data_IF_342511591245
#
_entry.id   IF_342511591245
#
_cell.length_a   1.000
_cell.length_b   1.000
_cell.length_c   1.000
_cell.angle_alpha   90.00
_cell.angle_beta   90.00
_cell.angle_gamma   90.00
#
_symmetry.space_group_name_H-M   'P 1'
#
loop_
_entity.id
_entity.type
_entity.pdbx_description
1 polymer ?
#
# COMPACT_ATOMS: atom_id res chain seq x y z
N UNK A 1 32.37 19.97 42.93
CA UNK A 1 31.16 18.64 42.01
C UNK A 1 30.96 19.95 40.77
N UNK A 2 31.58 19.08 39.88
CA UNK A 2 31.61 19.88 38.25
C UNK A 2 30.03 19.37 37.76
N UNK A 3 28.73 20.17 37.40
CA UNK A 3 28.01 20.20 36.83
C UNK A 3 27.87 20.04 35.68
N UNK A 4 28.12 18.26 35.22
CA UNK A 4 28.43 18.09 33.46
C UNK A 4 27.03 18.94 33.02
N UNK A 5 26.96 19.46 32.35
CA UNK A 5 26.23 20.29 31.24
C UNK A 5 26.56 19.52 30.06
N UNK A 6 25.93 18.22 30.05
CA UNK A 6 25.68 17.73 29.10
C UNK A 6 24.45 18.42 27.90
N UNK A 7 24.69 19.15 27.15
CA UNK A 7 23.70 20.04 26.21
C UNK A 7 23.13 18.74 26.10
N UNK A 8 21.25 19.13 25.65
CA UNK A 8 20.07 17.82 25.45
C UNK A 8 20.43 18.06 23.75
N UNK A 9 20.88 16.72 23.60
CA UNK A 9 21.28 16.32 22.13
C UNK A 9 19.33 16.45 21.18
N UNK A 10 19.88 17.09 20.65
CA UNK A 10 18.75 17.33 19.77
C UNK A 10 18.64 16.03 18.15
N UNK A 11 17.53 16.05 18.03
CA UNK A 11 17.41 14.54 16.95
C UNK A 11 16.80 15.55 15.85
N UNK A 12 16.01 14.70 14.40
CA UNK A 12 15.52 15.39 13.64
C UNK A 12 14.22 14.17 13.75
N UNK A 13 13.22 14.97 14.07
CA UNK A 13 12.34 13.59 14.17
C UNK A 13 11.53 13.24 12.73
N UNK A 14 11.68 11.70 12.15
CA UNK A 14 11.56 10.94 11.21
C UNK A 14 9.72 11.30 10.98
N UNK A 15 9.37 11.66 11.06
CA UNK A 15 7.67 12.10 10.47
C UNK A 15 7.22 13.33 10.10
N UNK A 16 7.27 14.10 10.96
CA UNK A 16 7.03 15.86 11.01
C UNK A 16 8.37 16.53 10.66
N UNK A 17 9.86 15.97 10.54
CA UNK A 17 11.15 16.30 10.18
C UNK A 17 11.40 17.96 11.13
N UNK A 18 10.77 18.00 12.32
CA UNK A 18 10.69 18.99 12.94
C UNK A 18 11.96 18.96 14.24
N UNK A 19 13.23 19.74 14.36
CA UNK A 19 14.03 19.31 15.48
C UNK A 19 13.38 19.37 16.93
N UNK A 20 14.16 18.02 17.13
CA UNK A 20 13.45 17.70 19.15
C UNK A 20 14.33 17.19 20.14
N UNK A 21 14.18 17.47 21.53
CA UNK A 21 14.63 16.80 22.45
C UNK A 21 15.26 15.51 21.94
N UNK A 22 16.45 14.91 22.22
CA UNK A 22 16.69 13.51 22.42
C UNK A 22 17.07 12.79 23.58
N UNK A 23 16.36 11.82 24.21
CA UNK A 23 17.11 11.80 25.61
C UNK A 23 17.55 10.18 25.72
N UNK A 24 17.71 9.66 24.56
CA UNK A 24 18.49 8.56 23.89
C UNK A 24 18.71 8.80 22.59
N UNK A 25 20.52 8.39 22.06
CA UNK A 25 20.84 8.33 21.06
C UNK A 25 19.30 7.81 19.80
N UNK A 26 18.53 7.10 20.20
CA UNK A 26 17.67 6.48 19.21
C UNK A 26 16.09 7.26 19.46
N UNK A 27 16.21 8.38 20.06
CA UNK A 27 14.41 8.96 19.63
C UNK A 27 14.31 9.68 18.29
N UNK A 28 13.99 8.71 17.32
CA UNK A 28 12.99 8.81 16.06
C UNK A 28 12.06 9.88 15.54
N UNK A 29 11.14 9.78 17.36
CA UNK A 29 9.80 10.81 17.00
C UNK A 29 9.83 11.73 17.80
N UNK A 30 9.35 12.84 17.31
CA UNK A 30 9.09 14.16 18.76
C UNK A 30 7.75 13.43 19.57
N UNK A 31 7.06 13.08 19.36
CA UNK A 31 5.68 12.07 19.93
C UNK A 31 5.47 11.27 19.35
N UNK A 32 4.18 10.44 20.33
CA UNK A 32 3.79 9.10 20.22
C UNK A 32 2.98 9.09 19.36
N UNK A 33 2.03 10.51 18.55
CA UNK A 33 1.36 10.86 17.64
C UNK A 33 2.12 11.09 16.15
N UNK A 34 2.92 11.60 15.91
CA UNK A 34 4.35 11.60 15.09
C UNK A 34 4.81 9.84 14.51
N UNK A 35 4.97 8.97 15.66
CA UNK A 35 4.91 7.85 15.52
C UNK A 35 3.88 6.64 14.88
N UNK A 36 3.11 6.80 15.25
CA UNK A 36 1.67 6.28 14.70
C UNK A 36 1.47 6.85 13.14
N UNK A 37 1.85 8.09 12.72
CA UNK A 37 1.31 9.07 11.43
C UNK A 37 2.54 8.19 11.06
N UNK A 38 3.91 7.93 11.10
CA UNK A 38 4.64 7.61 10.05
C UNK A 38 4.08 5.70 9.88
N UNK A 39 3.69 5.14 10.90
CA UNK A 39 3.36 3.78 10.38
C UNK A 39 2.19 3.61 9.78
N UNK A 40 0.77 4.97 10.07
CA UNK A 40 0.33 4.68 8.98
C UNK A 40 0.35 4.97 7.60
N UNK A 41 1.38 5.70 7.16
CA UNK A 41 2.32 6.41 6.06
C UNK A 41 2.54 5.06 5.05
N UNK A 42 3.74 4.02 6.24
CA UNK A 42 3.89 2.71 5.91
C UNK A 42 3.33 1.82 5.61
N UNK A 43 2.00 1.66 6.34
CA UNK A 43 0.63 0.71 5.69
C UNK A 43 -0.18 1.66 4.13
N UNK A 44 -0.50 2.60 4.61
CA UNK A 44 -0.80 3.41 3.40
C UNK A 44 -0.17 3.95 2.03
N UNK A 45 1.73 3.44 2.29
CA UNK A 45 2.34 3.14 0.99
C UNK A 45 2.16 1.89 0.33
N UNK A 46 2.25 0.77 1.31
CA UNK A 46 1.76 -0.91 0.81
C UNK A 46 0.50 -1.01 0.39
N UNK A 47 0.08 -0.60 0.70
CA UNK A 47 -1.84 -0.55 0.54
C UNK A 47 -1.78 0.03 -1.45
N UNK A 48 -1.34 1.38 -1.41
CA UNK A 48 -1.12 1.80 -2.68
C UNK A 48 -0.25 0.99 -3.74
N UNK A 49 0.73 0.30 -3.26
CA UNK A 49 1.50 -0.50 -4.05
C UNK A 49 0.68 -1.45 -4.74
N UNK A 50 -0.26 -2.39 -4.26
CA UNK A 50 -1.53 -2.82 -4.84
C UNK A 50 -2.29 -2.38 -5.44
N UNK A 51 -1.97 -2.83 -7.02
CA UNK A 51 -3.19 -2.22 -7.99
C UNK A 51 -4.63 -2.85 -7.95
N UNK A 52 -4.82 -3.88 -7.49
CA UNK A 52 -6.25 -4.08 -7.15
C UNK A 52 -6.57 -3.81 -6.30
N UNK A 53 -6.16 -2.55 -5.12
CA UNK A 53 -6.83 -2.03 -4.33
C UNK A 53 -7.11 -0.25 -4.64
N UNK A 54 -7.94 0.19 -3.76
CA UNK A 54 -8.03 1.81 -4.51
C UNK A 54 -7.28 2.45 -3.19
N UNK A 55 -6.56 3.05 -3.58
CA UNK A 55 -5.61 3.72 -2.74
C UNK A 55 -6.63 5.04 -1.99
N UNK A 56 -7.65 5.36 -2.49
CA UNK A 56 -8.64 6.76 -1.98
C UNK A 56 -9.13 5.61 -0.94
N UNK A 57 -10.04 4.88 -1.58
CA UNK A 57 -11.04 4.74 -0.50
C UNK A 57 -10.81 3.25 -0.36
N UNK A 58 -10.11 2.56 -0.48
CA UNK A 58 -9.66 1.06 -0.05
C UNK A 58 -10.31 -0.13 -0.63
N UNK A 59 -11.40 -0.21 -1.58
CA UNK A 59 -12.15 -1.25 -2.58
C UNK A 59 -11.21 -1.82 -3.12
N UNK A 60 -11.65 -3.53 -3.16
CA UNK A 60 -10.64 -3.89 -3.69
C UNK A 60 -10.97 -3.99 -5.24
N UNK A 61 -10.34 -3.63 -6.46
CA UNK A 61 -11.03 -3.21 -7.40
C UNK A 61 -10.83 -4.44 -8.52
N UNK A 62 -9.79 -5.42 -8.00
CA UNK A 62 -9.59 -6.72 -8.59
C UNK A 62 -9.54 -7.86 -7.97
N UNK A 63 -10.11 -8.72 -8.29
CA UNK A 63 -9.78 -10.12 -8.03
C UNK A 63 -8.93 -10.64 -8.73
N UNK A 64 -7.87 -11.41 -8.33
CA UNK A 64 -6.83 -11.72 -8.59
C UNK A 64 -6.94 -13.46 -8.54
N UNK A 65 -6.80 -14.32 -9.62
CA UNK A 65 -7.32 -15.94 -9.53
C UNK A 65 -5.87 -16.39 -9.87
N UNK A 66 -5.53 -17.25 -9.47
CA UNK A 66 -4.18 -18.37 -10.08
C UNK A 66 -4.61 -18.90 -10.94
N UNK A 67 -4.11 -19.01 -12.27
CA UNK A 67 -4.45 -20.29 -13.12
C UNK A 67 -4.75 -21.38 -12.77
N UNK A 68 -5.88 -22.12 -13.07
CA UNK A 68 -6.09 -23.41 -13.40
C UNK A 68 -5.37 -24.34 -13.66
N UNK A 69 -5.53 -25.82 -13.44
CA UNK A 69 -4.14 -26.63 -13.47
C UNK A 69 -4.97 -26.31 -15.71
N UNK A 70 -5.52 -26.60 -16.34
CA UNK A 70 -5.85 -26.95 -17.66
C UNK A 70 -4.63 -26.06 -17.92
N UNK A 71 -5.14 -24.75 -17.41
CA UNK A 71 -4.04 -23.60 -18.21
C UNK A 71 -2.12 -23.55 -18.19
N UNK A 72 -2.06 -24.12 -17.04
CA UNK A 72 -0.80 -24.35 -16.25
C UNK A 72 -0.26 -25.55 -17.49
N UNK A 73 -1.58 -26.30 -17.72
CA UNK A 73 -1.26 -28.18 -19.06
C UNK A 73 -0.32 -27.15 -20.01
N UNK A 74 -1.41 -26.22 -20.43
CA UNK A 74 -1.07 -25.67 -21.83
C UNK A 74 0.21 -24.76 -22.14
N UNK A 75 0.43 -23.90 -21.22
CA UNK A 75 1.18 -22.90 -21.06
C UNK A 75 2.44 -22.72 -20.21
N UNK A 76 2.72 -24.27 -19.22
CA UNK A 76 3.51 -24.27 -18.54
C UNK A 76 3.26 -23.66 -17.15
N UNK A 77 4.66 -23.86 -16.06
CA UNK A 77 3.99 -23.74 -14.85
C UNK A 77 4.05 -21.77 -14.84
N UNK A 78 3.90 -21.41 -13.53
CA UNK A 78 3.81 -20.08 -14.03
C UNK A 78 5.19 -19.13 -13.93
N UNK A 79 6.03 -20.26 -13.10
CA UNK A 79 7.27 -19.66 -13.49
C UNK A 79 7.89 -19.76 -14.45
N UNK A 80 7.37 -20.82 -15.57
CA UNK A 80 7.76 -20.84 -16.92
C UNK A 80 7.57 -19.93 -17.55
N UNK A 81 6.35 -18.87 -17.34
CA UNK A 81 5.89 -18.31 -17.98
C UNK A 81 6.82 -16.80 -17.79
N UNK A 82 6.79 -16.57 -16.27
CA UNK A 82 7.74 -15.37 -15.96
C UNK A 82 9.23 -14.86 -16.75
N UNK A 83 9.51 -16.67 -16.71
CA UNK A 83 10.76 -16.30 -17.46
C UNK A 83 10.38 -16.09 -19.31
N UNK A 84 9.93 -16.21 -19.37
CA UNK A 84 9.32 -16.25 -21.18
C UNK A 84 9.03 -14.83 -21.17
N UNK A 85 8.81 -14.17 -20.49
CA UNK A 85 8.09 -12.53 -20.38
C UNK A 85 9.58 -11.96 -19.54
N UNK A 86 10.69 -12.60 -19.26
CA UNK A 86 12.22 -11.67 -19.53
C UNK A 86 12.14 -11.87 -17.51
N UNK A 87 12.01 -12.78 -16.78
CA UNK A 87 12.18 -12.72 -15.61
C UNK A 87 13.57 -13.32 -15.19
N UNK A 88 14.47 -13.11 -13.72
CA UNK A 88 14.97 -13.69 -14.02
C UNK A 88 15.57 -14.37 -12.86
N UNK A 89 16.25 -15.66 -12.69
CA UNK A 89 16.62 -16.37 -10.99
C UNK A 89 17.63 -15.58 -10.43
N UNK A 90 17.22 -15.34 -9.19
CA UNK A 90 18.49 -14.52 -8.38
C UNK A 90 18.84 -15.71 -7.21
N UNK A 91 20.05 -15.89 -6.73
CA UNK A 91 20.83 -15.77 -5.75
C UNK A 91 20.59 -15.46 -4.52
N UNK A 92 19.45 -15.51 -3.36
CA UNK A 92 19.67 -14.22 -2.43
C UNK A 92 19.91 -15.60 -1.08
N UNK A 93 20.78 -15.24 -0.28
CA UNK A 93 21.71 -16.05 0.88
C UNK A 93 21.26 -17.35 0.75
N UNK A 94 21.83 -17.64 -0.70
CA UNK A 94 21.33 -19.64 -1.00
C UNK A 94 20.27 -19.99 -1.47
N UNK A 95 19.39 -19.05 -1.11
CA UNK A 95 17.81 -19.74 -2.04
C UNK A 95 17.70 -18.98 -3.35
N UNK A 96 17.50 -20.05 -4.41
CA UNK A 96 16.73 -19.21 -5.33
C UNK A 96 15.60 -18.64 -5.24
N UNK A 97 15.39 -17.70 -5.75
CA UNK A 97 14.12 -16.92 -5.98
C UNK A 97 14.24 -16.47 -7.55
N UNK A 98 12.68 -16.56 -7.88
CA UNK A 98 12.30 -16.04 -9.50
C UNK A 98 11.94 -13.84 -9.00
N UNK A 99 12.77 -13.62 -9.93
CA UNK A 99 12.58 -12.26 -9.83
C UNK A 99 11.92 -11.37 -11.30
N UNK A 100 10.50 -11.52 -11.35
CA UNK A 100 9.97 -10.78 -12.31
C UNK A 100 9.57 -9.63 -12.62
N UNK A 101 10.33 -8.82 -11.63
CA UNK A 101 10.28 -6.88 -11.81
C UNK A 101 10.86 -6.48 -13.29
N UNK A 102 11.05 -7.08 -13.72
CA UNK A 102 11.44 -7.02 -15.40
C UNK A 102 10.85 -7.18 -16.40
N UNK A 103 9.92 -8.20 -16.32
CA UNK A 103 9.01 -8.98 -17.28
C UNK A 103 8.06 -7.62 -18.30
N UNK A 104 8.34 -7.73 -19.37
CA UNK A 104 7.74 -7.33 -19.94
C UNK A 104 6.50 -6.80 -19.83
N UNK A 105 5.55 -5.67 -19.92
CA UNK A 105 4.24 -4.97 -19.78
C UNK A 105 3.49 -5.52 -18.50
N UNK A 106 4.30 -5.43 -17.88
CA UNK A 106 3.99 -5.62 -15.80
C UNK A 106 4.65 -4.66 -15.00
N UNK A 107 3.52 -4.28 -14.17
CA UNK A 107 4.13 -2.79 -12.64
C UNK A 107 4.67 -4.17 -12.03
N UNK A 108 6.03 -3.39 -12.01
CA UNK A 108 7.17 -4.12 -11.27
C UNK A 108 7.13 -4.36 -9.92
N UNK A 109 6.01 -4.27 -9.00
CA UNK A 109 5.74 -4.58 -7.71
C UNK A 109 4.68 -5.39 -7.31
N UNK A 110 4.26 -6.30 -8.43
CA UNK A 110 2.68 -7.44 -8.26
C UNK A 110 3.50 -8.60 -8.82
N UNK A 111 3.86 -9.70 -8.51
CA UNK A 111 4.21 -11.09 -8.89
C UNK A 111 3.13 -11.29 -9.30
N UNK A 112 1.95 -11.39 -8.79
CA UNK A 112 0.13 -11.90 -8.83
C UNK A 112 -0.30 -11.00 -10.25
N UNK A 113 0.53 -10.51 -10.89
CA UNK A 113 0.10 -9.73 -12.12
C UNK A 113 0.39 -10.39 -13.37
N UNK A 114 1.56 -10.66 -13.08
CA UNK A 114 2.56 -11.59 -13.71
C UNK A 114 1.93 -13.05 -14.77
N UNK A 115 0.43 -13.66 -13.64
CA UNK A 115 0.51 -15.12 -13.29
C UNK A 115 -0.95 -15.13 -13.25
N UNK A 116 -1.72 -14.39 -12.48
CA UNK A 116 -3.17 -14.29 -12.20
C UNK A 116 -3.96 -13.60 -13.70
N UNK A 117 -5.06 -14.23 -13.05
CA UNK A 117 -6.33 -13.71 -14.18
C UNK A 117 -6.94 -12.47 -13.33
N UNK A 118 -7.04 -11.55 -13.86
CA UNK A 118 -7.39 -10.21 -13.00
C UNK A 118 -9.29 -9.92 -13.36
N UNK A 119 -9.69 -9.96 -12.95
CA UNK A 119 -11.36 -10.06 -12.94
C UNK A 119 -11.90 -8.89 -11.89
N UNK A 120 -12.40 -7.56 -12.80
CA UNK A 120 -12.73 -6.38 -11.91
C UNK A 120 -14.07 -6.95 -10.91
N UNK A 121 -14.47 -5.94 -9.77
CA UNK A 121 -15.24 -6.36 -8.72
C UNK A 121 -16.18 -5.33 -8.85
N UNK A 122 -17.14 -5.13 -7.79
CA UNK A 122 -18.38 -4.38 -7.86
C UNK A 122 -17.50 -2.97 -8.00
N UNK A 123 -16.70 -2.43 -7.09
CA UNK A 123 -15.79 -1.77 -6.82
C UNK A 123 -14.73 -0.71 -8.27
N UNK A 124 -14.74 -1.59 -8.92
CA UNK A 124 -14.31 -0.94 -10.30
C UNK A 124 -15.42 -0.62 -11.09
N UNK A 125 -14.72 0.69 -11.85
CA UNK A 125 -15.58 1.50 -12.66
C UNK A 125 -14.82 1.42 -13.90
N UNK A 126 -15.58 1.63 -15.56
CA UNK A 126 -14.50 2.33 -16.03
C UNK A 126 -14.37 3.65 -16.47
N UNK A 127 -12.81 3.96 -16.43
CA UNK A 127 -12.89 5.25 -16.54
C UNK A 127 -12.36 5.48 -18.06
N UNK A 128 -12.05 7.06 -18.30
CA UNK A 128 -10.93 7.54 -19.03
C UNK A 128 -9.78 7.90 -18.28
N UNK A 129 -8.53 7.33 -18.88
CA UNK A 129 -7.10 7.77 -18.23
C UNK A 129 -6.62 8.58 -18.77
N UNK A 130 -6.27 10.05 -18.84
CA UNK A 130 -5.45 11.18 -19.32
C UNK A 130 -4.33 10.74 -19.05
N UNK A 131 -3.27 10.37 -19.98
CA UNK A 131 -1.75 10.38 -19.90
C UNK A 131 -1.23 11.87 -20.50
N UNK A 132 -0.56 12.45 -20.08
CA UNK A 132 0.19 13.67 -20.69
C UNK A 132 1.70 12.85 -21.11
N UNK A 133 1.96 13.16 -22.31
CA UNK A 133 3.68 12.66 -22.74
C UNK A 133 4.48 14.26 -22.73
N UNK A 134 5.60 13.76 -22.61
CA UNK A 134 6.86 14.98 -23.49
C UNK A 134 6.27 15.61 -24.80
N UNK A 135 6.31 16.79 -24.61
CA UNK A 135 5.63 17.79 -25.14
C UNK A 135 4.19 18.16 -25.26
N UNK A 136 3.70 18.05 -24.33
CA UNK A 136 2.12 18.40 -24.28
C UNK A 136 1.54 17.70 -25.07
N UNK A 137 2.18 16.27 -25.20
CA UNK A 137 0.67 15.40 -26.42
C UNK A 137 0.04 14.70 -25.01
N UNK A 138 -1.23 14.64 -25.27
CA UNK A 138 -2.38 14.64 -24.41
C UNK A 138 -2.73 12.91 -24.67
N UNK A 139 -2.79 11.82 -24.16
CA UNK A 139 -3.58 10.40 -24.61
C UNK A 139 -4.31 9.76 -23.97
N UNK A 140 -5.83 9.80 -24.38
CA UNK A 140 -6.82 9.48 -23.63
C UNK A 140 -6.88 7.78 -23.80
N UNK A 141 -6.79 6.65 -22.54
CA UNK A 141 -7.36 5.16 -22.81
C UNK A 141 -8.10 5.02 -22.02
N UNK A 142 -8.88 4.07 -22.23
CA UNK A 142 -10.18 3.09 -21.35
C UNK A 142 -9.35 2.97 -19.99
N UNK A 143 -9.56 2.41 -18.85
CA UNK A 143 -8.73 1.76 -17.91
C UNK A 143 -9.85 1.55 -16.88
N UNK A 144 -9.56 1.20 -15.88
CA UNK A 144 -10.09 0.75 -14.65
C UNK A 144 -9.91 1.92 -13.49
N UNK A 145 -11.14 2.51 -12.96
CA UNK A 145 -10.78 3.33 -11.56
C UNK A 145 -11.93 2.56 -10.62
N UNK A 146 -11.91 3.40 -10.19
CA UNK A 146 -13.02 2.67 -8.73
C UNK A 146 -14.50 3.85 -8.75
N UNK A 147 -15.50 3.21 -8.24
CA UNK A 147 -16.44 3.27 -7.90
C UNK A 147 -16.58 4.59 -7.03
N UNK A 148 -15.60 5.18 -6.33
CA UNK A 148 -15.03 6.24 -5.82
C UNK A 148 -15.52 7.62 -6.42
N UNK A 149 -14.83 7.61 -7.89
CA UNK A 149 -14.57 8.32 -8.36
C UNK A 149 -12.91 8.62 -8.98
N UNK A 150 -11.92 7.80 -7.77
CA UNK A 150 -11.15 8.08 -8.14
C UNK A 150 -10.35 7.20 -9.49
N UNK A 151 -9.54 8.18 -10.22
CA UNK A 151 -9.37 7.46 -11.84
C UNK A 151 -7.49 6.73 -11.58
N UNK A 152 -6.89 7.43 -10.93
CA UNK A 152 -5.75 6.81 -10.25
C UNK A 152 -6.36 6.26 -9.14
N UNK A 153 -5.84 4.69 -8.90
CA UNK A 153 -5.75 4.04 -7.87
C UNK A 153 -5.04 4.01 -6.97
N UNK A 154 -3.24 4.63 -7.44
CA UNK A 154 -2.35 4.59 -7.00
C UNK A 154 -2.59 5.61 -5.54
N UNK A 155 -3.05 6.77 -5.96
CA UNK A 155 -3.12 8.06 -5.22
C UNK A 155 -4.03 7.64 -4.28
N UNK A 156 -4.32 8.84 -3.31
CA UNK A 156 -4.90 9.58 -2.73
C UNK A 156 -5.64 10.67 -2.58
N UNK A 157 -6.92 10.46 -2.39
CA UNK A 157 -7.43 11.77 -2.45
C UNK A 157 -8.68 11.97 -1.70
N UNK A 158 -8.19 12.96 -0.72
CA UNK A 158 -8.79 13.32 0.83
C UNK A 158 -10.03 13.55 0.75
N UNK A 159 -10.97 14.43 -0.55
CA UNK A 159 -12.16 14.97 -1.03
C UNK A 159 -12.70 14.16 -0.97
N UNK A 160 -12.31 12.85 -1.98
CA UNK A 160 -13.12 11.58 -2.08
C UNK A 160 -13.42 10.76 -0.83
N UNK A 161 -12.28 10.78 -0.23
CA UNK A 161 -12.23 10.51 1.57
C UNK A 161 -13.46 10.99 2.51
N UNK A 162 -13.32 12.09 2.51
CA UNK A 162 -14.30 12.92 3.32
C UNK A 162 -16.06 12.37 2.72
N UNK A 163 -16.00 12.87 1.50
CA UNK A 163 -17.19 12.75 0.81
C UNK A 163 -18.12 11.51 1.62
N UNK A 164 -17.74 10.04 1.56
CA UNK A 164 -18.34 8.98 2.16
C UNK A 164 -17.60 8.40 3.24
N UNK A 165 -17.10 8.83 4.26
CA UNK A 165 -16.19 8.42 5.44
C UNK A 165 -16.75 7.00 6.22
N UNK A 166 -18.18 6.41 6.15
CA UNK A 166 -18.37 5.00 6.49
C UNK A 166 -17.98 4.37 5.48
N UNK A 167 -18.16 4.51 3.78
CA UNK A 167 -17.51 3.29 3.43
C UNK A 167 -16.28 3.42 3.15
N UNK A 168 -15.54 4.34 3.02
CA UNK A 168 -14.09 4.44 3.37
C UNK A 168 -13.58 4.18 4.42
N UNK A 169 -14.09 3.99 5.90
CA UNK A 169 -13.26 3.14 6.73
C UNK A 169 -13.52 1.57 6.79
N UNK A 170 -14.77 1.22 5.95
CA UNK A 170 -14.92 0.17 6.21
C UNK A 170 -14.19 -0.36 4.86
N UNK A 171 -14.32 -0.10 3.52
CA UNK A 171 -13.18 -0.65 3.10
C UNK A 171 -11.56 -0.47 3.00
N UNK A 172 -10.92 0.17 3.64
CA UNK A 172 -9.85 0.27 4.41
C UNK A 172 -9.61 -1.24 5.64
N UNK A 173 -10.88 -1.28 6.56
CA UNK A 173 -10.98 -2.91 7.58
C UNK A 173 -10.52 -3.76 6.29
N UNK A 174 -11.30 -4.08 5.36
CA UNK A 174 -11.38 -5.14 4.58
C UNK A 174 -10.23 -5.36 3.81
N UNK A 175 -9.66 -3.70 3.13
CA UNK A 175 -8.35 -4.09 2.57
C UNK A 175 -7.46 -4.65 3.47
N UNK A 176 -7.33 -3.69 4.49
CA UNK A 176 -5.84 -4.37 5.70
C UNK A 176 -6.26 -5.70 5.86
N UNK A 177 -7.24 -6.62 6.09
CA UNK A 177 -7.29 -7.62 6.69
C UNK A 177 -7.21 -8.61 5.25
N UNK A 178 -7.23 -8.35 3.88
CA UNK A 178 -6.84 -8.78 2.75
C UNK A 178 -5.55 -9.04 2.60
N UNK A 179 -4.65 -7.93 2.66
CA UNK A 179 -3.55 -7.44 3.15
C UNK A 179 -2.69 -8.83 4.21
N UNK A 180 -2.90 -8.82 4.93
CA UNK A 180 -3.33 -9.62 6.23
C UNK A 180 -3.27 -11.52 5.91
N UNK A 181 -4.20 -11.42 5.37
CA UNK A 181 -4.75 -13.04 4.95
C UNK A 181 -3.26 -12.89 3.65
N UNK A 182 -2.75 -12.13 2.82
CA UNK A 182 -2.20 -12.79 1.55
C UNK A 182 -0.84 -12.61 2.43
N UNK A 183 -0.49 -12.08 3.83
CA UNK A 183 0.51 -12.35 4.07
C UNK A 183 1.30 -11.11 3.26
N UNK A 184 0.69 -9.93 3.48
CA UNK A 184 1.49 -8.92 2.13
C UNK A 184 1.86 -7.91 2.68
N UNK A 185 1.34 -8.13 4.31
CA UNK A 185 1.64 -7.08 5.34
C UNK A 185 2.05 -7.47 6.54
N UNK A 186 2.58 -7.19 7.92
CA UNK A 186 3.07 -8.12 8.81
C UNK A 186 2.53 -7.27 9.71
N UNK A 187 1.11 -6.07 9.84
CA UNK A 187 0.45 -5.39 10.35
C UNK A 187 -0.90 -6.24 10.84
N UNK A 188 -1.55 -6.03 10.99
CA UNK A 188 -2.83 -6.45 12.31
C UNK A 188 -4.11 -5.58 12.13
N UNK A 189 -4.84 -4.89 11.69
CA UNK A 189 -5.80 -3.58 12.03
C UNK A 189 -7.01 -4.18 13.33
N UNK A 190 -6.53 -3.43 14.27
CA UNK A 190 -8.01 -3.19 15.43
C UNK A 190 -8.77 -2.71 14.74
N UNK A 191 -10.00 -2.95 14.17
CA UNK A 191 -11.25 -2.27 13.57
C UNK A 191 -12.10 -1.54 14.91
N UNK A 192 -11.88 -1.95 15.94
CA UNK A 192 -12.68 -1.40 17.18
C UNK A 192 -11.97 0.01 17.67
N UNK A 193 -10.76 -0.03 17.42
CA UNK A 193 -9.26 0.78 17.84
C UNK A 193 -9.17 2.16 16.50
N UNK A 194 -9.56 1.70 15.73
CA UNK A 194 -9.65 2.43 14.10
C UNK A 194 -11.11 3.20 14.11
N UNK A 195 -12.13 2.53 14.59
CA UNK A 195 -13.79 3.35 14.51
C UNK A 195 -13.64 4.34 15.64
N UNK A 196 -13.10 3.71 16.73
CA UNK A 196 -13.18 4.69 18.03
C UNK A 196 -12.02 5.91 17.90
N UNK A 197 -10.79 5.39 17.33
CA UNK A 197 -9.89 6.77 17.45
C UNK A 197 -10.58 7.80 16.46
N UNK A 198 -11.04 7.27 14.74
CA UNK A 198 -11.23 8.07 14.09
C UNK A 198 -12.68 8.97 14.59
N UNK A 199 -13.58 8.60 15.33
CA UNK A 199 -14.30 8.78 16.03
C UNK A 199 -14.68 10.28 16.70
N UNK A 200 -13.39 10.16 17.28
CA UNK A 200 -12.93 11.17 18.50
C UNK A 200 -11.77 12.12 18.06
N UNK A 201 -11.07 11.51 16.95
CA UNK A 201 -10.15 12.47 16.00
C UNK A 201 -10.67 13.54 15.23
N UNK A 202 -11.29 12.69 14.13
CA UNK A 202 -11.32 12.85 12.73
C UNK A 202 -10.35 12.85 11.76
N UNK A 203 -9.11 12.57 12.35
CA UNK A 203 -7.64 12.25 11.99
C UNK A 203 -7.91 10.67 11.08
N UNK A 204 -7.92 10.77 10.22
CA UNK A 204 -8.00 8.53 9.59
C UNK A 204 -6.24 9.03 10.17
N UNK A 205 -5.47 8.73 9.55
CA UNK A 205 -4.26 8.49 9.62
C UNK A 205 -3.78 8.36 10.69
N UNK A 206 -4.15 8.96 11.89
CA UNK A 206 -3.84 8.87 12.96
C UNK A 206 -4.65 7.63 13.68
N UNK A 207 -6.18 7.56 13.28
CA UNK A 207 -6.89 6.82 13.81
C UNK A 207 -6.14 5.37 13.15
N UNK A 208 -5.76 4.90 11.65
CA UNK A 208 -5.01 3.71 11.11
C UNK A 208 -3.66 3.61 11.97
N UNK A 209 -2.90 5.02 12.10
CA UNK A 209 -1.81 4.42 12.71
C UNK A 209 -1.84 4.09 14.63
N UNK A 210 -3.02 3.97 14.88
CA UNK A 210 -3.35 3.76 15.87
C UNK A 210 -3.70 2.12 16.40
N UNK A 211 -4.56 1.73 15.22
CA UNK A 211 -5.00 0.70 15.00
C UNK A 211 -4.31 -0.40 14.79
N UNK A 212 -2.90 -0.14 13.77
CA UNK A 212 -2.30 -1.01 13.33
C UNK A 212 -1.44 -1.59 14.29
N UNK A 213 -1.33 -2.69 14.69
CA UNK A 213 -0.31 -3.80 15.59
C UNK A 213 0.43 -4.58 15.00
N UNK A 214 1.27 -4.88 15.51
CA UNK A 214 2.13 -6.48 15.14
C UNK A 214 1.33 -7.66 15.73
N UNK A 215 1.04 -8.52 15.01
CA UNK A 215 0.59 -9.75 15.20
C UNK A 215 1.71 -10.34 16.35
N UNK A 216 1.29 -11.02 17.32
CA UNK A 216 2.24 -11.82 18.55
C UNK A 216 2.65 -12.92 17.68
#
# INVERSE_FOLDING_TARGET
MAISNTEPRTGTCRHCEDEHPIETAVGQFCSEACKRLDRADKALSQLRSQHYLCGTCGGQLKEITPPDEDWQHEHGSQTQVALNHGGKYHNVDGAIALDATDCEDIQRTATDAVIGFEDPTDHAAEVVKETEHAHGLRQYRTGIGCVCGATDHSSTDDLLREADPARVLANYVQAFRLLERKEAIHWRLDKDAFFETYRETRDFELALGTALNRPD
#
